data_IF_598257056701
#
_entry.id   IF_598257056701
#
_cell.length_a   1.000
_cell.length_b   1.000
_cell.length_c   1.000
_cell.angle_alpha   90.00
_cell.angle_beta   90.00
_cell.angle_gamma   90.00
#
_symmetry.space_group_name_H-M   'P 1'
#
loop_
_entity.id
_entity.type
_entity.pdbx_description
1 polymer ?
#
# COMPACT_ATOMS: atom_id res chain seq x y z
N UNK A 1 -29.69 -8.07 10.11
CA UNK A 1 -30.42 -8.17 9.02
C UNK A 1 -29.48 -7.72 7.80
N UNK A 2 -29.53 -8.78 6.92
CA UNK A 2 -28.37 -8.23 5.72
C UNK A 2 -29.34 -7.65 4.82
N UNK A 3 -28.79 -6.82 3.60
CA UNK A 3 -29.10 -5.95 2.44
C UNK A 3 -29.19 -6.92 1.50
N UNK A 4 -30.46 -7.21 0.85
CA UNK A 4 -30.86 -7.54 -0.18
C UNK A 4 -29.97 -6.96 -1.59
N UNK A 5 -29.32 -7.75 -2.51
CA UNK A 5 -29.20 -7.37 -3.82
C UNK A 5 -29.71 -8.42 -5.12
N UNK A 6 -30.59 -7.66 -6.12
CA UNK A 6 -30.68 -8.74 -7.04
C UNK A 6 -30.38 -8.21 -8.16
N UNK A 7 -30.42 -9.33 -9.51
CA UNK A 7 -30.47 -9.29 -10.98
C UNK A 7 -30.90 -9.64 -11.81
N UNK A 8 -31.51 -9.42 -12.40
CA UNK A 8 -32.52 -9.21 -13.51
C UNK A 8 -32.13 -8.85 -14.72
N UNK A 9 -31.59 -9.69 -15.89
CA UNK A 9 -31.85 -9.41 -16.79
C UNK A 9 -31.12 -10.20 -18.43
N UNK A 10 -31.98 -9.82 -19.42
CA UNK A 10 -31.93 -10.54 -20.33
C UNK A 10 -30.82 -9.90 -21.84
N UNK A 11 -29.68 -10.99 -21.89
CA UNK A 11 -29.44 -10.99 -23.09
C UNK A 11 -29.77 -10.66 -24.77
N UNK A 12 -29.20 -10.07 -25.59
CA UNK A 12 -27.64 -10.12 -25.64
C UNK A 12 -27.28 -8.43 -25.14
N UNK A 13 -26.25 -8.56 -23.83
CA UNK A 13 -25.33 -8.01 -23.52
C UNK A 13 -24.67 -8.08 -22.36
N UNK A 14 -23.84 -7.33 -22.17
CA UNK A 14 -23.18 -7.31 -21.01
C UNK A 14 -23.46 -6.94 -19.69
N UNK A 15 -23.90 -7.85 -18.59
CA UNK A 15 -24.43 -7.45 -17.28
C UNK A 15 -23.02 -6.85 -16.47
N UNK A 16 -23.27 -5.70 -15.99
CA UNK A 16 -22.40 -5.18 -15.07
C UNK A 16 -22.77 -5.22 -13.77
N UNK A 17 -21.79 -4.59 -12.60
CA UNK A 17 -21.98 -4.02 -11.69
C UNK A 17 -23.29 -3.29 -11.15
N UNK A 18 -23.65 -1.81 -12.36
CA UNK A 18 -24.50 -1.47 -11.98
C UNK A 18 -25.45 -1.90 -12.26
N UNK A 19 -25.91 -2.82 -12.52
CA UNK A 19 -27.33 -3.66 -12.95
C UNK A 19 -27.72 -4.15 -11.26
N UNK A 20 -26.85 -4.34 -10.55
CA UNK A 20 -27.09 -4.94 -9.26
C UNK A 20 -28.58 -4.06 -8.34
N UNK A 21 -29.14 -4.79 -7.98
CA UNK A 21 -30.41 -3.70 -7.78
C UNK A 21 -30.44 -4.08 -6.03
N UNK A 22 -30.69 -2.78 -5.52
CA UNK A 22 -30.30 -2.85 -3.35
C UNK A 22 -31.40 -2.63 -3.46
N UNK A 23 -31.99 -3.57 -2.31
CA UNK A 23 -33.12 -2.99 -1.38
C UNK A 23 -33.30 -1.96 -0.43
N UNK A 24 -32.00 -1.15 -0.24
CA UNK A 24 -31.61 0.01 0.05
C UNK A 24 -31.11 1.16 -1.31
N UNK A 25 -31.79 2.09 -1.31
CA UNK A 25 -30.81 2.98 -2.69
C UNK A 25 -29.98 3.64 -1.82
N UNK A 26 -29.47 3.97 -1.03
CA UNK A 26 -28.12 4.50 -0.52
C UNK A 26 -26.93 3.24 -0.50
N UNK A 27 -27.13 1.80 -0.61
CA UNK A 27 -26.00 1.02 -0.38
C UNK A 27 -26.34 0.48 -2.05
N UNK A 28 -24.87 0.82 -2.70
CA UNK A 28 -24.77 0.34 -4.27
C UNK A 28 -23.66 0.19 -4.48
N UNK A 29 -23.18 -0.83 -4.96
CA UNK A 29 -21.42 -0.94 -5.82
C UNK A 29 -20.71 0.37 -5.95
N UNK A 30 -19.40 0.04 -5.55
CA UNK A 30 -18.53 1.45 -5.36
C UNK A 30 -18.16 1.28 -7.09
N UNK A 31 -17.92 0.14 -7.60
CA UNK A 31 -17.76 0.69 -9.40
C UNK A 31 -19.13 0.23 -9.72
N UNK A 32 -19.52 1.20 -10.87
CA UNK A 32 -20.74 0.73 -11.79
C UNK A 32 -20.06 -0.15 -13.56
N UNK A 33 -18.75 -0.16 -13.15
CA UNK A 33 -18.60 -0.45 -14.32
C UNK A 33 -17.63 -2.26 -14.21
N UNK A 34 -17.61 -2.74 -13.30
CA UNK A 34 -17.16 -3.79 -13.27
C UNK A 34 -18.33 -5.43 -14.32
N UNK A 35 -17.69 -5.75 -14.93
CA UNK A 35 -18.33 -6.52 -15.94
C UNK A 35 -18.83 -8.24 -14.72
N UNK A 36 -19.41 -8.09 -14.95
CA UNK A 36 -20.44 -9.77 -14.43
C UNK A 36 -20.53 -10.89 -15.08
N UNK A 37 -21.19 -10.57 -16.27
CA UNK A 37 -21.48 -11.73 -17.41
C UNK A 37 -21.64 -11.17 -18.83
N UNK A 38 -21.39 -11.82 -19.80
CA UNK A 38 -21.83 -11.72 -21.28
C UNK A 38 -23.07 -12.71 -21.23
N UNK A 39 -24.06 -12.06 -21.89
CA UNK A 39 -25.15 -12.70 -21.90
C UNK A 39 -25.52 -12.82 -23.64
N UNK A 40 -25.49 -14.05 -24.17
CA UNK A 40 -26.23 -14.21 -25.29
C UNK A 40 -27.55 -13.64 -25.78
N UNK A 41 -27.68 -13.61 -26.79
CA UNK A 41 -29.49 -13.99 -27.33
C UNK A 41 -30.19 -14.82 -26.73
N UNK A 42 -31.01 -14.54 -26.19
CA UNK A 42 -32.31 -15.53 -25.19
C UNK A 42 -31.73 -16.42 -24.16
N UNK A 43 -30.06 -15.92 -23.71
CA UNK A 43 -29.72 -15.86 -22.15
C UNK A 43 -30.35 -15.22 -21.20
N UNK A 44 -30.68 -15.72 -19.78
CA UNK A 44 -31.04 -14.76 -19.22
C UNK A 44 -30.39 -15.12 -17.51
N UNK A 45 -29.96 -13.38 -16.95
CA UNK A 45 -29.37 -13.58 -15.62
C UNK A 45 -29.78 -13.66 -14.71
N UNK A 46 -30.62 -14.37 -13.72
CA UNK A 46 -31.37 -14.22 -12.55
C UNK A 46 -30.35 -14.37 -11.23
N UNK A 47 -30.30 -13.41 -10.61
CA UNK A 47 -29.50 -13.71 -9.22
C UNK A 47 -30.15 -12.66 -8.06
N UNK A 48 -30.17 -13.50 -7.13
CA UNK A 48 -30.89 -12.66 -5.44
C UNK A 48 -29.58 -13.31 -4.38
N UNK A 49 -29.39 -12.11 -4.11
CA UNK A 49 -27.70 -12.22 -3.06
C UNK A 49 -28.19 -11.46 -1.68
N UNK A 50 -27.42 -11.90 -0.71
CA UNK A 50 -27.43 -11.31 0.37
C UNK A 50 -26.14 -10.54 1.01
N UNK A 51 -25.82 -9.25 1.36
CA UNK A 51 -24.87 -8.50 1.73
C UNK A 51 -24.64 -9.02 3.70
N UNK A 52 -23.84 -9.83 3.70
CA UNK A 52 -23.63 -9.75 5.23
C UNK A 52 -22.07 -9.47 5.54
N UNK A 53 -21.85 -8.63 6.59
CA UNK A 53 -20.72 -8.46 7.36
C UNK A 53 -20.29 -9.82 7.92
N UNK A 54 -18.46 -9.84 7.77
CA UNK A 54 -17.49 -10.57 7.72
C UNK A 54 -16.41 -10.21 8.15
N UNK A 55 -15.09 -10.75 8.19
CA UNK A 55 -13.70 -10.55 8.66
C UNK A 55 -12.80 -11.18 7.33
N UNK A 56 -12.24 -10.18 6.94
CA UNK A 56 -11.12 -10.35 6.22
C UNK A 56 -10.12 -11.88 5.98
N UNK A 57 -9.83 -11.77 7.50
CA UNK A 57 -9.42 -13.62 8.19
C UNK A 57 -10.49 -14.35 7.20
N UNK A 58 -11.56 -14.23 7.61
CA UNK A 58 -11.96 -15.48 7.17
C UNK A 58 -12.47 -15.58 5.19
N UNK A 59 -12.73 -14.45 4.93
CA UNK A 59 -12.30 -14.26 3.09
C UNK A 59 -11.97 -12.78 3.25
N UNK A 60 -11.01 -13.17 1.63
CA UNK A 60 -10.75 -11.64 1.29
C UNK A 60 -11.14 -10.65 0.75
N UNK A 61 -12.65 -10.65 0.21
CA UNK A 61 -13.84 -10.23 -0.43
C UNK A 61 -14.85 -9.29 0.88
N UNK A 62 -14.21 -9.43 2.24
CA UNK A 62 -14.20 -8.42 3.81
C UNK A 62 -12.76 -7.60 3.61
N UNK A 63 -12.14 -7.85 3.04
CA UNK A 63 -10.67 -6.98 3.27
C UNK A 63 -11.55 -5.84 2.81
N UNK A 64 -11.11 -4.75 3.22
CA UNK A 64 -11.31 -3.34 2.40
C UNK A 64 -10.15 -2.50 2.01
N UNK A 65 -9.14 -3.39 2.49
CA UNK A 65 -7.62 -2.47 1.60
C UNK A 65 -7.60 -3.65 0.60
N UNK A 66 -6.78 -2.83 -0.87
CA UNK A 66 -6.08 -3.01 -1.59
C UNK A 66 -4.31 -3.43 -1.16
N UNK A 67 -4.14 -2.23 -0.53
CA UNK A 67 -3.10 -2.02 -0.01
C UNK A 67 -2.86 -1.57 1.21
N UNK A 68 -2.43 -2.43 2.18
CA UNK A 68 -2.09 -1.65 3.51
C UNK A 68 -0.54 -1.96 3.86
N UNK A 69 0.46 -1.57 3.34
CA UNK A 69 2.16 -1.42 3.91
C UNK A 69 2.36 -0.40 4.59
N UNK A 70 3.53 -0.66 4.88
CA UNK A 70 4.78 0.22 5.77
C UNK A 70 6.25 0.26 4.91
N UNK A 71 6.87 0.76 4.88
CA UNK A 71 8.56 1.07 4.81
C UNK A 71 8.39 2.17 6.25
N UNK A 72 9.82 1.53 7.01
CA UNK A 72 10.61 2.69 7.81
C UNK A 72 10.90 3.86 6.93
N UNK A 73 10.96 4.83 7.33
CA UNK A 73 11.44 6.26 6.74
C UNK A 73 13.15 6.55 6.30
N UNK A 74 13.00 6.39 4.66
CA UNK A 74 14.63 6.62 4.72
C UNK A 74 15.61 7.74 5.38
N UNK A 75 17.07 6.61 5.75
CA UNK A 75 17.95 7.72 6.34
C UNK A 75 19.27 7.84 4.85
N UNK A 76 19.86 8.71 4.44
CA UNK A 76 20.77 8.74 3.90
C UNK A 76 22.18 9.88 4.22
N UNK A 77 22.94 8.95 4.69
CA UNK A 77 24.26 9.66 5.31
C UNK A 77 25.27 9.56 3.83
N UNK A 78 26.20 10.79 4.57
CA UNK A 78 27.24 10.88 3.50
C UNK A 78 28.61 10.64 4.50
N UNK A 79 29.72 9.70 3.77
CA UNK A 79 30.92 9.79 4.52
C UNK A 79 31.90 10.65 4.03
N UNK A 80 32.46 11.75 4.52
CA UNK A 80 33.41 12.69 3.60
C UNK A 80 34.63 12.43 4.21
N UNK A 81 35.29 11.00 4.64
CA UNK A 81 36.28 9.95 3.96
C UNK A 81 36.48 9.60 2.87
N UNK A 82 35.74 9.41 2.19
CA UNK A 82 35.12 8.99 0.53
C UNK A 82 35.04 10.36 -0.16
N UNK A 83 35.72 10.00 -1.46
CA UNK A 83 36.07 11.34 -2.97
C UNK A 83 34.55 10.79 -2.66
N UNK A 84 33.54 12.59 -3.22
CA UNK A 84 32.79 12.43 -3.74
C UNK A 84 32.21 11.85 -4.89
N UNK A 85 31.27 10.84 -4.92
CA UNK A 85 30.55 9.94 -5.95
C UNK A 85 29.58 10.47 -6.74
N UNK A 86 29.72 11.38 -7.66
CA UNK A 86 28.34 11.94 -8.37
C UNK A 86 27.97 10.80 -9.20
N UNK A 87 28.48 9.46 -9.62
CA UNK A 87 27.75 8.75 -10.06
C UNK A 87 27.20 7.88 -9.87
N UNK A 88 26.60 7.47 -8.44
CA UNK A 88 25.94 7.31 -7.67
C UNK A 88 24.67 7.80 -7.65
N UNK A 89 24.47 8.97 -7.60
CA UNK A 89 23.35 9.61 -8.10
C UNK A 89 22.62 8.61 -8.79
N UNK A 90 23.06 8.88 -10.22
CA UNK A 90 22.36 8.65 -11.43
C UNK A 90 22.16 6.91 -11.49
N UNK A 91 23.05 6.04 -10.16
CA UNK A 91 22.67 4.61 -9.70
C UNK A 91 21.32 4.91 -9.16
N UNK A 92 20.13 6.02 -8.72
CA UNK A 92 19.35 6.12 -8.01
C UNK A 92 17.69 5.77 -9.26
N UNK A 93 17.42 4.31 -9.08
CA UNK A 93 16.03 3.94 -10.21
C UNK A 93 14.82 5.31 -10.32
N UNK A 94 15.27 5.87 -9.19
CA UNK A 94 13.94 6.54 -8.52
C UNK A 94 14.16 8.22 -8.46
N UNK A 95 15.52 8.60 -8.89
CA UNK A 95 15.80 10.02 -9.20
C UNK A 95 15.93 10.80 -7.93
N UNK A 96 15.79 10.19 -6.41
CA UNK A 96 15.91 10.46 -4.92
C UNK A 96 17.03 11.30 -5.11
N UNK A 97 18.02 11.37 -6.08
CA UNK A 97 19.23 11.81 -5.66
C UNK A 97 19.90 12.66 -6.77
N UNK A 98 20.18 13.88 -6.46
CA UNK A 98 20.57 14.58 -8.10
C UNK A 98 22.37 15.72 -7.57
N UNK A 99 22.94 15.02 -8.45
CA UNK A 99 24.69 15.55 -8.21
C UNK A 99 24.77 17.12 -8.38
N UNK A 100 25.23 18.14 -7.63
CA UNK A 100 25.78 19.28 -8.01
C UNK A 100 27.19 19.31 -7.98
N UNK A 101 27.93 19.04 -9.21
CA UNK A 101 29.74 19.43 -9.36
C UNK A 101 30.12 20.94 -8.58
N UNK A 102 28.98 22.18 -8.87
CA UNK A 102 29.71 23.35 -7.97
C UNK A 102 29.59 23.40 -6.87
N UNK A 103 28.73 23.32 -5.86
CA UNK A 103 28.63 22.63 -4.88
C UNK A 103 29.41 21.46 -3.91
N UNK A 104 29.86 20.73 -4.88
CA UNK A 104 30.64 20.10 -4.49
C UNK A 104 30.00 18.82 -3.23
N UNK A 105 28.54 18.11 -3.89
CA UNK A 105 27.77 17.64 -2.91
C UNK A 105 26.39 16.78 -3.64
N UNK A 106 25.62 15.87 -3.24
CA UNK A 106 24.51 15.14 -3.78
C UNK A 106 23.91 16.07 -2.86
N UNK A 107 22.31 16.24 -3.31
CA UNK A 107 21.23 16.81 -3.03
C UNK A 107 20.25 15.86 -2.80
N UNK A 108 19.66 15.99 -2.01
CA UNK A 108 18.20 14.52 -1.77
C UNK A 108 17.31 15.19 -2.31
N UNK A 109 16.43 15.04 -3.32
CA UNK A 109 15.21 15.94 -3.49
C UNK A 109 13.96 15.43 -3.28
N UNK A 110 14.09 13.97 -3.04
CA UNK A 110 12.82 13.53 -2.27
C UNK A 110 13.27 11.83 -1.66
N UNK A 111 13.44 12.57 -0.20
CA UNK A 111 13.53 11.16 0.09
C UNK A 111 12.65 10.29 0.97
N UNK A 112 11.20 10.10 0.39
CA UNK A 112 10.18 9.24 0.59
C UNK A 112 9.67 8.50 -0.39
N UNK A 113 10.57 8.83 -1.39
CA UNK A 113 10.29 8.00 -2.85
C UNK A 113 11.67 7.10 -2.96
N UNK A 114 12.07 6.92 -1.97
CA UNK A 114 13.36 6.13 -1.66
C UNK A 114 12.80 5.20 -1.13
N UNK A 115 13.56 3.64 -2.17
CA UNK A 115 13.30 2.46 -1.97
C UNK A 115 13.77 1.68 -0.66
N UNK A 116 14.92 2.76 -0.63
CA UNK A 116 16.03 1.85 0.24
C UNK A 116 16.63 0.56 -0.59
N UNK A 117 16.87 0.30 -2.11
CA UNK A 117 17.47 -0.70 -2.83
C UNK A 117 18.70 -0.73 -2.90
N UNK A 118 19.43 0.14 -2.00
CA UNK A 118 20.96 0.48 -2.25
C UNK A 118 21.55 0.33 -3.55
N UNK A 119 21.32 0.72 -4.60
CA UNK A 119 21.64 0.63 -6.04
C UNK A 119 22.79 1.94 -5.38
N UNK A 120 22.51 3.45 -5.29
CA UNK A 120 23.59 4.26 -5.20
C UNK A 120 25.12 3.83 -3.97
N UNK A 121 24.55 3.04 -3.10
CA UNK A 121 25.34 2.60 -2.05
C UNK A 121 26.33 1.37 -2.99
N UNK A 122 25.67 0.51 -3.74
CA UNK A 122 26.77 -0.07 -4.49
C UNK A 122 27.45 0.33 -5.63
N UNK A 123 27.37 1.51 -6.05
CA UNK A 123 27.56 2.01 -7.27
C UNK A 123 28.77 2.79 -6.47
N UNK A 124 28.81 3.29 -5.69
CA UNK A 124 29.77 3.74 -4.59
C UNK A 124 30.62 3.00 -4.10
N UNK A 125 30.24 1.91 -3.58
CA UNK A 125 31.33 1.11 -3.23
C UNK A 125 32.48 0.36 -4.36
N UNK A 126 31.48 -0.13 -5.54
CA UNK A 126 32.07 -0.62 -6.45
C UNK A 126 33.41 0.72 -7.52
N UNK A 127 32.84 1.89 -6.74
CA UNK A 127 33.87 3.08 -7.80
C UNK A 127 35.07 3.21 -6.37
N UNK A 128 34.55 3.15 -5.37
CA UNK A 128 35.91 3.55 -4.11
C UNK A 128 36.73 2.01 -4.15
N UNK A 129 36.33 0.55 -4.68
CA UNK A 129 37.26 -0.09 -4.92
C UNK A 129 38.30 -0.55 -6.39
N UNK A 130 37.43 0.66 -7.28
CA UNK A 130 38.50 0.76 -8.17
C UNK A 130 39.26 2.28 -7.83
N UNK A 131 39.33 2.78 -6.75
CA UNK A 131 40.25 3.63 -6.42
C UNK A 131 40.65 3.35 -5.39
N UNK A 132 41.33 2.00 -5.60
CA UNK A 132 41.89 1.48 -4.09
C UNK A 132 41.71 1.38 -3.01
N UNK A 133 40.19 1.96 -2.35
CA UNK A 133 39.55 1.61 -0.86
C UNK A 133 38.51 1.24 -1.38
N UNK A 134 38.41 -0.40 -0.97
CA UNK A 134 37.61 -1.37 -1.06
C UNK A 134 36.93 -1.29 -0.12
N UNK A 135 35.22 -1.65 -0.02
CA UNK A 135 34.74 -1.52 1.14
C UNK A 135 34.49 -0.58 1.67
N UNK A 136 34.79 0.32 1.38
CA UNK A 136 34.57 2.02 1.56
C UNK A 136 33.58 2.29 0.57
N UNK A 137 32.35 3.46 1.12
CA UNK A 137 31.27 3.82 0.46
C UNK A 137 30.97 5.54 0.84
N UNK A 138 31.04 6.65 -0.28
CA UNK A 138 30.59 8.04 0.08
C UNK A 138 29.00 8.11 0.17
N UNK A 139 28.51 7.49 0.03
CA UNK A 139 26.64 7.28 0.54
C UNK A 139 26.86 5.77 0.74
N UNK A 140 25.87 6.11 2.01
CA UNK A 140 25.18 5.08 2.78
C UNK A 140 23.60 5.34 3.33
N UNK A 141 22.94 4.44 2.91
CA UNK A 141 21.69 4.42 2.94
C UNK A 141 21.09 3.27 3.96
N UNK A 142 20.10 3.98 5.47
CA UNK A 142 19.95 3.13 5.93
C UNK A 142 17.90 3.71 6.48
N UNK A 143 17.81 3.67 7.53
CA UNK A 143 16.03 3.83 8.29
C UNK A 143 16.47 4.38 9.49
N UNK A 144 15.42 5.52 9.79
CA UNK A 144 15.40 5.51 11.13
C UNK A 144 14.53 4.72 11.71
N UNK A 145 14.76 4.11 13.09
CA UNK A 145 14.04 3.19 13.26
C UNK A 145 12.39 2.93 14.04
N UNK A 146 11.91 4.73 14.55
CA UNK A 146 10.60 4.91 15.13
C UNK A 146 9.93 5.38 13.73
N UNK A 147 10.76 5.77 12.89
CA UNK A 147 9.57 6.78 11.87
C UNK A 147 9.12 5.36 10.65
N UNK A 148 7.68 5.88 10.10
CA UNK A 148 7.09 4.70 9.10
C UNK A 148 6.30 5.49 8.26
N UNK A 149 6.46 5.57 7.19
CA UNK A 149 5.33 6.00 5.95
C UNK A 149 4.63 4.33 5.40
N UNK A 150 3.52 4.65 5.87
CA UNK A 150 2.02 4.18 5.54
C UNK A 150 1.60 4.63 4.37
N UNK A 151 1.31 3.41 3.30
CA UNK A 151 0.58 3.58 2.00
C UNK A 151 -0.42 2.33 2.51
N UNK A 152 -2.02 2.90 2.63
CA UNK A 152 -3.25 2.07 2.87
C UNK A 152 -4.26 2.79 0.79
N UNK A 153 -4.18 1.95 0.55
CA UNK A 153 -5.32 1.96 -0.73
C UNK A 153 -6.29 1.13 -0.07
N UNK A 154 -7.65 1.54 -0.53
CA UNK A 154 -8.61 1.04 0.19
C UNK A 154 -9.46 0.51 -1.28
N UNK A 155 -10.73 -0.74 -1.72
CA UNK A 155 -11.51 -0.71 -2.19
C UNK A 155 -12.43 -0.03 -2.75
N UNK A 156 -12.69 1.17 -1.81
CA UNK A 156 -13.93 2.53 -1.64
C UNK A 156 -14.86 2.14 -0.93
N UNK A 157 -15.24 0.64 -0.01
CA UNK A 157 -15.97 0.50 0.80
C UNK A 157 -15.88 1.27 1.84
N UNK A 158 -14.58 1.81 2.40
CA UNK A 158 -14.17 2.24 3.21
C UNK A 158 -13.28 3.40 3.00
N UNK A 159 -13.31 4.75 3.45
CA UNK A 159 -11.62 5.58 3.55
C UNK A 159 -10.58 5.09 4.10
N UNK A 160 -9.12 5.26 3.45
CA UNK A 160 -8.19 4.89 4.43
C UNK A 160 -7.75 5.45 5.54
N UNK A 161 -8.81 6.53 6.02
CA UNK A 161 -8.55 7.11 7.08
C UNK A 161 -9.59 6.20 8.32
N UNK A 162 -10.74 5.65 7.63
CA UNK A 162 -11.55 5.21 8.84
C UNK A 162 -10.75 3.91 8.42
N UNK A 163 -10.23 3.11 7.76
CA UNK A 163 -9.40 1.78 7.90
C UNK A 163 -8.82 1.62 8.90
N UNK A 164 -7.97 2.70 9.09
CA UNK A 164 -6.56 2.96 10.11
C UNK A 164 -7.44 3.35 11.57
N UNK A 165 -8.31 4.70 11.57
CA UNK A 165 -8.56 4.39 12.87
C UNK A 165 -9.49 3.41 13.83
N UNK A 166 -10.70 2.51 12.52
CA UNK A 166 -11.04 1.33 12.73
C UNK A 166 -10.34 0.22 13.60
N UNK A 167 -8.90 0.42 12.63
CA UNK A 167 -7.66 -0.96 13.07
C UNK A 167 -7.19 -0.38 14.50
N UNK A 168 -6.80 0.33 15.02
CA UNK A 168 -6.51 1.13 16.04
C UNK A 168 -7.29 0.92 16.69
N UNK A 169 -8.97 1.34 17.06
CA UNK A 169 -9.81 0.67 17.90
C UNK A 169 -10.26 -0.53 17.76
N UNK A 170 -10.03 -1.55 17.17
CA UNK A 170 -9.85 -2.48 17.17
C UNK A 170 -8.77 -3.58 18.08
N UNK A 171 -7.57 -2.82 18.10
CA UNK A 171 -6.39 -3.48 18.81
C UNK A 171 -6.43 -2.79 20.08
N UNK A 172 -7.21 -1.78 20.49
CA UNK A 172 -7.11 -1.41 22.11
C UNK A 172 -8.77 -2.38 22.16
N UNK A 173 -9.54 -2.87 21.66
CA UNK A 173 -10.44 -3.32 22.37
C UNK A 173 -9.98 -4.83 22.54
N UNK A 174 -8.97 -5.63 21.66
CA UNK A 174 -8.70 -6.29 21.51
C UNK A 174 -7.41 -6.33 23.68
N UNK A 175 -7.01 -5.45 22.95
CA UNK A 175 -5.90 -5.49 24.45
C UNK A 175 -6.64 -5.39 25.52
N UNK A 176 -7.58 -4.17 25.93
CA UNK A 176 -9.00 -4.63 27.12
C UNK A 176 -9.05 -6.29 27.37
N UNK A 177 -9.65 -6.51 26.66
CA UNK A 177 -10.43 -8.05 26.43
C UNK A 177 -9.32 -8.72 27.49
N UNK A 178 -7.82 -8.64 26.68
CA UNK A 178 -6.94 -9.59 27.57
C UNK A 178 -6.66 -8.92 29.25
N UNK A 179 -6.61 -7.73 29.08
CA UNK A 179 -6.65 -7.18 30.91
C UNK A 179 -7.62 -7.65 31.45
N UNK A 180 -8.63 -7.61 31.24
CA UNK A 180 -10.34 -7.93 32.04
C UNK A 180 -10.32 -9.73 31.91
N UNK A 181 -9.76 -10.28 30.95
CA UNK A 181 -9.76 -11.84 31.38
C UNK A 181 -8.65 -12.30 32.35
N UNK A 182 -7.44 -11.55 32.67
CA UNK A 182 -6.15 -11.61 33.45
C UNK A 182 -6.79 -10.96 34.77
N UNK A 183 -7.61 -9.92 34.96
CA UNK A 183 -7.66 -9.75 36.65
C UNK A 183 -9.11 -10.42 36.84
N UNK A 184 -9.38 -11.27 36.08
CA UNK A 184 -10.79 -12.37 36.73
C UNK A 184 -10.49 -13.64 37.31
N UNK A 185 -9.19 -13.71 37.02
CA UNK A 185 -8.34 -15.05 37.18
C UNK A 185 -7.89 -15.13 38.68
N UNK A 186 -7.99 -13.52 39.04
CA UNK A 186 -7.40 -13.20 41.03
C UNK A 186 -8.55 -13.12 41.79
#
# INVERSE_FOLDING_TARGET
QGIAFSINEVGPKVVYSKDIISSDSKIKPVYDTIPIVKLKEDEELVVEAYAKVGYGKNHVKWMPTTVCAYKQYPEITFNDEVDIDYDCADACPRGVLKSDKRSKNIKILDIENCSMCKSCVRSSINRAAANGAPDKSYINVGYRENDFIFRIETDGSMPPKEVLLTACDKLGEKADKFISFSEKEE
#
